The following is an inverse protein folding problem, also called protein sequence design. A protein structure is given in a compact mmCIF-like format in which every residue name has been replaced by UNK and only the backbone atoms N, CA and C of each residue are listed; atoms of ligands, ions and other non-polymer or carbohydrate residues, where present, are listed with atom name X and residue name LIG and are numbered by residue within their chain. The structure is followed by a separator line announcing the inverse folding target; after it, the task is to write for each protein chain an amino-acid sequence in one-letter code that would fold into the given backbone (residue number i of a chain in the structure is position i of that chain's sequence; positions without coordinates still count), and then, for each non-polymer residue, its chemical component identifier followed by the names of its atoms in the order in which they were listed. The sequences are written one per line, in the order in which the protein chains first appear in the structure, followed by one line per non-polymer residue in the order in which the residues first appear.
data_IF_179577162451
#
_entry.id   IF_179577162451
#
_cell.length_a   1.000
_cell.length_b   1.000
_cell.length_c   1.000
_cell.angle_alpha   90.00
_cell.angle_beta   90.00
_cell.angle_gamma   90.00
#
_symmetry.space_group_name_H-M   'P 1'
#
loop_
_entity.id
_entity.type
_entity.pdbx_description
1 polymer ?
#
# COMPACT_ATOMS: atom_id res chain seq x y z
N UNK A 1 16.04 29.66 19.76
CA UNK A 1 16.96 28.87 19.77
C UNK A 1 16.25 27.87 18.79
N UNK A 2 15.83 27.35 18.03
CA UNK A 2 14.61 26.47 17.00
C UNK A 2 15.92 25.52 16.78
N UNK A 3 16.10 24.46 17.63
CA UNK A 3 16.32 23.28 16.75
C UNK A 3 15.86 22.58 15.51
N UNK A 4 16.49 22.81 14.35
CA UNK A 4 15.96 22.21 13.12
C UNK A 4 16.77 21.13 13.95
N UNK A 5 16.20 20.21 14.07
CA UNK A 5 16.85 18.50 14.08
C UNK A 5 16.11 18.44 12.83
N UNK A 6 17.52 17.84 12.16
CA UNK A 6 17.60 17.22 10.63
C UNK A 6 16.86 15.90 10.84
N UNK A 7 16.37 15.38 9.95
CA UNK A 7 15.70 14.39 10.11
C UNK A 7 16.35 13.08 9.53
N UNK A 8 16.73 12.28 10.71
CA UNK A 8 17.74 11.46 10.59
C UNK A 8 17.23 10.83 9.25
N UNK A 9 17.81 10.67 8.10
CA UNK A 9 17.29 10.10 6.70
C UNK A 9 17.75 8.53 6.89
N UNK A 10 16.46 7.76 7.45
CA UNK A 10 17.12 6.42 7.15
C UNK A 10 16.26 6.39 5.94
N UNK A 11 17.56 6.22 4.97
CA UNK A 11 16.80 6.31 3.17
C UNK A 11 15.93 5.42 3.05
N UNK A 12 15.21 4.52 4.19
CA UNK A 12 14.64 3.14 4.03
C UNK A 12 13.50 3.60 4.56
N UNK A 13 13.14 4.59 5.13
CA UNK A 13 12.11 4.84 5.55
C UNK A 13 11.34 5.96 5.72
N UNK A 14 10.03 6.75 5.20
CA UNK A 14 9.55 7.95 5.20
C UNK A 14 9.24 8.26 6.46
N UNK A 15 9.41 7.27 7.98
CA UNK A 15 9.26 8.08 8.98
C UNK A 15 9.94 7.82 10.09
N UNK A 16 10.93 7.97 10.88
CA UNK A 16 11.60 8.10 12.04
C UNK A 16 10.70 6.97 13.42
N UNK A 17 11.45 6.65 14.05
CA UNK A 17 10.95 5.47 15.00
C UNK A 17 10.14 6.41 16.41
N UNK A 18 10.88 7.71 16.41
CA UNK A 18 10.67 8.41 17.18
C UNK A 18 9.08 9.40 16.88
N UNK A 19 9.10 9.48 15.57
CA UNK A 19 7.68 10.12 15.01
C UNK A 19 6.59 8.96 15.27
N UNK A 20 6.83 7.87 15.21
CA UNK A 20 6.26 6.82 15.19
C UNK A 20 5.64 6.32 16.55
N UNK A 21 6.52 6.52 17.68
CA UNK A 21 6.32 6.27 19.02
C UNK A 21 5.40 7.46 19.19
N UNK A 22 5.85 8.64 18.95
CA UNK A 22 5.09 9.54 19.21
C UNK A 22 3.33 9.39 18.97
N UNK A 23 3.27 9.07 17.52
CA UNK A 23 2.11 9.24 16.89
C UNK A 23 1.02 7.58 17.69
N UNK A 24 1.96 6.63 18.12
CA UNK A 24 1.24 5.60 18.56
C UNK A 24 0.80 5.75 20.03
N UNK A 25 1.87 6.83 20.60
CA UNK A 25 1.77 6.73 22.07
C UNK A 25 0.39 8.02 22.06
N UNK A 26 -0.05 8.42 21.04
CA UNK A 26 -1.27 9.95 21.68
C UNK A 26 -2.03 8.92 20.87
N UNK A 27 -2.31 7.22 20.50
CA UNK A 27 -3.33 6.49 20.59
C UNK A 27 -3.64 5.52 21.28
N UNK A 28 -2.69 5.19 22.11
CA UNK A 28 -2.81 4.49 23.48
C UNK A 28 -2.77 3.10 22.58
N UNK A 29 -1.79 2.96 21.17
CA UNK A 29 -1.55 1.78 20.38
C UNK A 29 0.03 1.07 21.36
N UNK A 30 -0.75 0.36 22.74
CA UNK A 30 0.66 -0.24 23.50
C UNK A 30 1.28 -1.34 23.03
N UNK A 31 0.65 -2.15 21.94
CA UNK A 31 1.08 -3.41 21.25
C UNK A 31 2.08 -2.60 20.14
N UNK A 32 2.40 -1.13 19.99
CA UNK A 32 3.87 -1.05 19.26
C UNK A 32 4.85 -0.41 20.39
N UNK A 33 4.40 0.27 21.69
CA UNK A 33 5.47 0.24 22.23
C UNK A 33 6.12 -1.38 23.26
N UNK A 34 5.23 -2.28 22.83
CA UNK A 34 5.75 -4.16 23.15
C UNK A 34 6.98 -4.18 22.09
N UNK A 35 7.27 -3.51 21.21
CA UNK A 35 8.10 -3.61 19.92
C UNK A 35 9.33 -3.42 20.45
N UNK A 36 10.64 -4.18 20.41
CA UNK A 36 12.03 -3.51 20.13
C UNK A 36 11.81 -2.28 19.13
N UNK A 37 12.94 -2.04 19.45
CA UNK A 37 13.68 -0.74 17.76
C UNK A 37 14.00 -1.32 16.74
N UNK A 38 14.92 -2.43 16.69
CA UNK A 38 15.00 -3.40 15.48
C UNK A 38 13.55 -3.71 14.79
N UNK A 39 12.49 -4.60 15.51
CA UNK A 39 10.90 -4.85 14.92
C UNK A 39 10.37 -3.17 14.67
N UNK A 40 10.39 -2.51 15.17
CA UNK A 40 9.98 -0.89 15.19
C UNK A 40 9.86 -0.26 13.04
N UNK A 41 11.64 -0.45 13.34
CA UNK A 41 12.52 -0.18 12.47
C UNK A 41 11.94 -1.21 11.05
N UNK A 42 11.91 -2.27 11.16
CA UNK A 42 11.61 -3.22 10.28
C UNK A 42 9.97 -3.11 9.63
N UNK A 43 9.35 -2.35 10.67
CA UNK A 43 7.65 -2.73 10.38
C UNK A 43 8.00 -1.32 9.47
N UNK A 44 8.79 -0.46 9.65
CA UNK A 44 8.73 0.92 8.99
C UNK A 44 8.69 0.95 7.77
N UNK A 45 10.52 0.07 7.73
CA UNK A 45 10.93 -0.22 6.40
C UNK A 45 9.70 -0.79 4.52
N UNK A 46 9.03 -1.53 5.73
CA UNK A 46 7.82 -2.56 5.37
C UNK A 46 7.07 -1.66 4.86
N UNK A 47 6.54 -0.80 5.55
CA UNK A 47 5.17 0.25 5.55
C UNK A 47 6.10 1.07 3.97
N UNK A 48 6.96 1.29 4.18
CA UNK A 48 7.82 2.33 3.09
C UNK A 48 7.86 1.52 1.73
N UNK A 49 8.38 0.52 1.72
CA UNK A 49 8.15 -0.45 0.08
C UNK A 49 6.71 -0.30 0.17
N UNK A 50 5.62 -0.76 0.50
CA UNK A 50 4.33 -0.48 0.22
C UNK A 50 3.90 0.55 -0.11
N UNK A 51 4.28 1.41 0.05
CA UNK A 51 3.90 3.11 -0.37
C UNK A 51 4.46 3.03 -1.89
N UNK A 52 6.26 2.90 -1.48
CA UNK A 52 6.46 3.18 -2.97
C UNK A 52 5.72 1.95 -4.00
N UNK A 53 5.48 1.06 -3.36
CA UNK A 53 5.06 0.05 -4.76
C UNK A 53 3.67 0.08 -5.03
N UNK A 54 3.04 0.74 -4.22
CA UNK A 54 1.33 0.97 -4.53
C UNK A 54 0.93 2.11 -5.17
N UNK A 55 1.92 2.99 -4.46
CA UNK A 55 1.42 4.64 -5.23
C UNK A 55 2.52 5.30 -6.26
N UNK A 56 1.70 6.17 -6.99
CA UNK A 56 2.75 7.23 -7.85
C UNK A 56 2.60 8.83 -7.02
N UNK A 57 3.84 9.39 -6.68
CA UNK A 57 3.95 10.72 -5.98
C UNK A 57 3.66 11.66 -7.28
N UNK A 58 3.10 12.72 -6.81
CA UNK A 58 3.57 13.73 -7.73
C UNK A 58 4.79 14.60 -7.92
N UNK A 59 5.31 14.88 -6.97
CA UNK A 59 6.77 15.38 -6.80
C UNK A 59 7.53 13.73 -6.00
N UNK A 60 8.74 13.68 -6.37
CA UNK A 60 9.71 12.81 -5.16
C UNK A 60 9.56 13.04 -3.68
N UNK A 61 9.03 12.72 -3.18
CA UNK A 61 9.17 12.53 -1.98
C UNK A 61 10.28 12.88 -0.60
N UNK A 62 11.63 12.48 -1.76
CA UNK A 62 12.61 12.22 -1.41
C UNK A 62 13.66 13.61 -1.16
N UNK A 63 13.11 13.88 -2.61
CA UNK A 63 14.07 15.18 -2.30
C UNK A 63 13.04 16.40 -1.86
N UNK A 64 12.45 16.62 -1.26
CA UNK A 64 12.14 17.43 -0.54
C UNK A 64 12.29 17.80 0.81
N UNK A 65 12.79 19.45 1.01
CA UNK A 65 13.04 19.61 2.61
C UNK A 65 12.44 19.27 3.92
N UNK A 66 10.84 18.66 3.53
CA UNK A 66 10.06 18.54 4.75
C UNK A 66 9.48 17.09 3.68
N UNK A 67 9.39 16.44 4.67
CA UNK A 67 8.69 14.90 4.10
C UNK A 67 6.99 15.54 4.57
N UNK A 68 5.99 15.41 3.89
CA UNK A 68 4.45 15.76 3.94
C UNK A 68 3.88 14.56 5.75
N UNK A 69 3.31 15.70 6.33
CA UNK A 69 2.98 14.96 7.83
C UNK A 69 2.34 14.00 7.27
N UNK A 70 1.25 13.44 6.58
CA UNK A 70 0.57 12.68 5.69
C UNK A 70 1.35 11.32 5.18
N UNK A 71 2.26 11.82 4.55
CA UNK A 71 2.94 10.30 4.43
C UNK A 71 3.73 10.08 5.63
N UNK A 72 4.54 10.87 6.41
CA UNK A 72 4.77 10.41 7.95
C UNK A 72 3.71 9.40 8.70
N UNK A 73 2.35 10.00 8.36
CA UNK A 73 1.07 9.41 9.50
C UNK A 73 1.10 8.05 8.53
N UNK A 74 1.01 8.21 7.48
CA UNK A 74 0.06 6.86 6.42
C UNK A 74 1.35 5.96 6.84
N UNK A 75 2.94 6.11 6.59
CA UNK A 75 3.86 5.58 7.13
C UNK A 75 4.06 4.53 8.60
N UNK A 76 3.74 5.60 9.52
CA UNK A 76 3.14 4.94 10.72
C UNK A 76 2.52 4.02 11.07
N UNK A 77 0.65 4.29 10.28
CA UNK A 77 -0.43 3.27 10.57
C UNK A 77 -0.25 2.07 9.53
N UNK A 78 0.81 1.79 8.46
CA UNK A 78 1.00 0.89 7.95
C UNK A 78 2.35 0.18 8.23
N UNK A 79 2.84 0.68 9.35
CA UNK A 79 3.95 -0.06 10.03
C UNK A 79 3.44 -0.90 11.38
N UNK A 80 2.46 -0.10 12.16
CA UNK A 80 1.25 -1.03 12.93
C UNK A 80 1.13 -1.86 12.34
N UNK A 81 -0.31 -1.69 11.21
CA UNK A 81 -0.50 -3.00 10.41
C UNK A 81 -0.04 -4.26 9.99
N UNK A 82 1.51 -3.95 9.56
CA UNK A 82 3.02 -4.71 9.10
C UNK A 82 2.85 -6.00 10.63
N UNK A 83 2.29 -5.43 11.73
CA UNK A 83 3.09 -6.27 12.64
C UNK A 83 2.01 -7.67 12.77
N UNK A 84 0.85 -7.13 12.41
CA UNK A 84 -0.17 -8.38 12.36
C UNK A 84 -0.68 -8.59 11.02
N UNK A 85 -0.29 -8.14 10.03
CA UNK A 85 -0.76 -8.54 8.32
C UNK A 85 0.74 -8.32 7.66
N UNK A 86 0.82 -9.59 6.32
CA UNK A 86 1.56 -9.36 5.65
C UNK A 86 1.05 -8.31 4.94
N UNK A 87 2.04 -7.35 3.93
CA UNK A 87 1.81 -5.96 3.42
C UNK A 87 1.96 -6.54 1.90
N UNK A 88 2.59 -7.69 1.40
CA UNK A 88 2.55 -8.02 0.33
C UNK A 88 2.57 -9.69 0.38
N UNK A 89 1.14 -9.65 0.68
CA UNK A 89 0.62 -11.27 0.67
C UNK A 89 1.14 -11.68 -1.06
N UNK A 90 1.33 -12.87 -0.87
CA UNK A 90 1.42 -13.55 -2.29
C UNK A 90 -0.04 -14.24 -2.79
N UNK A 91 -0.25 -12.92 -3.47
CA UNK A 91 -1.61 -13.13 -4.20
C UNK A 91 -1.51 -14.29 -5.32
N UNK A 92 -2.07 -15.36 -5.10
CA UNK A 92 -2.38 -15.67 -6.59
C UNK A 92 -3.00 -15.04 -7.66
N UNK A 93 -2.18 -14.55 -8.92
CA UNK A 93 -2.59 -13.56 -9.72
C UNK A 93 -3.94 -13.57 -10.52
N UNK A 94 -4.83 -12.56 -10.53
CA UNK A 94 -5.81 -12.17 -11.40
C UNK A 94 -6.95 -12.96 -10.81
N UNK A 95 -7.66 -12.54 -9.93
CA UNK A 95 -9.36 -13.08 -10.08
C UNK A 95 -9.87 -12.57 -11.04
N UNK A 96 -9.78 -14.10 -12.17
CA UNK A 96 -10.34 -14.25 -13.27
C UNK A 96 -12.16 -14.96 -13.10
N UNK A 97 -12.86 -14.31 -12.92
CA UNK A 97 -14.11 -14.85 -12.50
C UNK A 97 -14.61 -14.80 -14.37
N UNK A 98 -14.69 -16.07 -14.51
CA UNK A 98 -15.43 -16.86 -15.89
C UNK A 98 -16.70 -17.05 -15.55
N UNK A 99 -17.88 -16.62 -16.84
CA UNK A 99 -19.26 -17.34 -16.83
C UNK A 99 -19.26 -17.96 -17.96
N UNK A 100 -19.74 -19.25 -18.12
CA UNK A 100 -20.18 -19.94 -19.24
C UNK A 100 -21.40 -20.13 -19.59
N UNK A 101 -22.38 -19.31 -21.01
CA UNK A 101 -23.51 -19.88 -20.73
C UNK A 101 -23.76 -20.47 -21.91
N UNK A 102 -24.24 -21.45 -21.80
CA UNK A 102 -24.82 -22.44 -23.14
C UNK A 102 -25.82 -21.79 -23.86
N UNK A 103 -26.34 -21.10 -24.71
CA UNK A 103 -27.29 -20.78 -25.56
C UNK A 103 -27.96 -21.69 -26.63
N UNK A 104 -28.91 -22.24 -26.33
CA UNK A 104 -29.92 -23.00 -27.01
C UNK A 104 -29.56 -22.96 -28.87
N UNK A 105 -29.03 -23.64 -29.25
CA UNK A 105 -29.04 -23.29 -30.98
C UNK A 105 -28.31 -22.19 -31.66
N UNK A 106 -27.11 -21.44 -30.61
CA UNK A 106 -26.46 -20.45 -30.78
C UNK A 106 -24.61 -20.80 -30.52
N UNK A 107 -24.15 -21.63 -29.50
CA UNK A 107 -22.80 -22.21 -29.13
C UNK A 107 -23.39 -21.71 -27.68
N UNK A 108 -21.87 -21.39 -27.46
CA UNK A 108 -21.26 -21.49 -25.76
C UNK A 108 -20.82 -19.89 -25.65
N UNK A 109 -21.46 -19.08 -24.93
CA UNK A 109 -20.23 -17.69 -24.73
C UNK A 109 -20.01 -17.76 -23.37
N UNK A 110 -18.32 -17.47 -22.99
CA UNK A 110 -17.77 -17.41 -22.12
C UNK A 110 -17.42 -16.32 -21.82
N UNK A 111 -17.72 -15.18 -20.58
CA UNK A 111 -17.61 -14.37 -19.87
C UNK A 111 -16.06 -14.46 -19.26
N UNK A 112 -14.90 -13.83 -19.54
CA UNK A 112 -14.25 -13.95 -18.80
C UNK A 112 -14.00 -12.11 -18.37
N UNK A 113 -14.12 -12.16 -16.63
CA UNK A 113 -14.13 -10.65 -16.28
C UNK A 113 -12.49 -11.04 -15.21
N UNK A 114 -11.58 -9.77 -15.64
CA UNK A 114 -10.41 -9.57 -14.47
C UNK A 114 -10.73 -8.33 -13.90
N UNK A 115 -10.58 -8.75 -12.49
CA UNK A 115 -11.00 -7.50 -11.70
C UNK A 115 -9.90 -6.70 -11.12
N UNK A 116 -10.11 -5.14 -11.06
CA UNK A 116 -8.78 -5.03 -10.89
C UNK A 116 -8.58 -5.08 -8.86
N UNK A 117 -7.32 -5.49 -9.18
CA UNK A 117 -6.53 -5.57 -7.25
C UNK A 117 -7.45 -4.33 -6.18
N UNK A 118 -8.47 -4.66 -5.54
CA UNK A 118 -8.93 -3.79 -4.59
C UNK A 118 -8.00 -2.86 -4.10
N UNK A 119 -7.92 -1.68 -3.87
CA UNK A 119 -7.54 -1.17 -2.62
C UNK A 119 -8.02 -1.80 -1.16
N UNK A 120 -6.60 -2.40 -0.33
CA UNK A 120 -6.82 -2.88 0.53
C UNK A 120 -6.83 -2.00 1.96
N UNK A 121 -6.28 -1.10 1.74
CA UNK A 121 -5.80 0.35 2.60
C UNK A 121 -6.73 1.63 2.30
N UNK A 122 -8.21 1.78 2.04
CA UNK A 122 -8.63 2.79 1.20
C UNK A 122 -9.07 4.30 2.57
N UNK A 123 -8.24 3.88 3.36
CA UNK A 123 -7.90 5.04 4.55
C UNK A 123 -6.77 5.60 4.41
N UNK A 124 -5.84 5.04 3.73
CA UNK A 124 -4.19 5.09 3.66
C UNK A 124 -3.70 5.70 2.45
N UNK A 125 -5.08 5.27 1.15
CA UNK A 125 -5.65 6.53 -0.07
C UNK A 125 -5.55 7.56 -0.05
N UNK A 126 -6.58 7.86 1.49
CA UNK A 126 -7.89 9.00 1.32
C UNK A 126 -6.73 10.02 2.15
N UNK A 127 -5.68 9.89 3.10
CA UNK A 127 -4.69 10.26 3.67
C UNK A 127 -3.73 10.70 2.43
N UNK A 128 -3.22 10.06 1.93
CA UNK A 128 -2.17 10.26 0.74
C UNK A 128 -3.34 11.02 -0.66
N UNK A 129 -3.82 11.02 -0.95
CA UNK A 129 -5.22 11.60 -2.09
C UNK A 129 -4.55 12.79 -2.31
N UNK A 130 -3.61 13.75 -1.95
CA UNK A 130 -3.53 15.49 -2.45
C UNK A 130 -1.86 14.89 -2.97
N UNK A 131 -1.28 14.24 -2.35
CA UNK A 131 0.45 13.84 -2.62
C UNK A 131 0.94 12.95 -3.78
N UNK A 132 -0.40 11.34 -3.55
CA UNK A 132 0.04 10.61 -3.98
C UNK A 132 -1.35 9.79 -4.85
N UNK A 133 -1.39 9.32 -6.07
CA UNK A 133 -2.72 8.51 -6.68
C UNK A 133 -1.86 7.02 -6.35
N UNK A 134 -3.23 6.50 -5.86
CA UNK A 134 -2.92 4.57 -5.91
C UNK A 134 -2.79 3.95 -6.99
N UNK A 135 -1.76 3.37 -7.47
CA UNK A 135 -1.47 2.75 -8.41
C UNK A 135 -0.55 1.35 -8.43
N UNK A 136 -1.45 0.38 -8.21
CA UNK A 136 -0.81 -0.76 -7.80
C UNK A 136 -0.11 -1.77 -8.98
N UNK A 137 0.76 -2.25 -9.43
CA UNK A 137 1.08 -2.53 -10.75
C UNK A 137 0.10 -3.51 -11.58
N UNK A 138 0.28 -3.04 -12.63
CA UNK A 138 -0.93 -3.70 -13.19
C UNK A 138 -1.13 -4.90 -13.32
N UNK A 139 -2.14 -5.77 -13.02
CA UNK A 139 -2.41 -7.19 -13.69
C UNK A 139 -2.99 -7.02 -14.32
N UNK A 140 -1.97 -7.95 -15.69
CA UNK A 140 -2.79 -7.63 -16.97
C UNK A 140 -4.00 -8.08 -17.39
N UNK A 141 -4.42 -7.67 -17.88
CA UNK A 141 -5.34 -7.50 -18.45
C UNK A 141 -5.90 -8.60 -19.45
N UNK A 142 -6.74 -9.78 -19.51
CA UNK A 142 -6.59 -11.04 -20.36
C UNK A 142 -7.75 -10.60 -21.37
N UNK A 143 -7.24 -9.82 -22.58
CA UNK A 143 -7.88 -10.32 -23.95
C UNK A 143 -9.16 -11.58 -24.31
N UNK A 144 -10.05 -11.51 -24.01
CA UNK A 144 -11.35 -12.30 -24.13
C UNK A 144 -11.24 -12.49 -25.87
N UNK A 145 -10.81 -13.62 -26.76
CA UNK A 145 -10.69 -14.34 -27.46
C UNK A 145 -12.17 -14.85 -28.07
N UNK A 146 -12.58 -14.76 -29.20
CA UNK A 146 -14.02 -15.51 -29.68
C UNK A 146 -13.72 -16.73 -30.25
N UNK A 147 -14.15 -18.08 -29.71
CA UNK A 147 -14.18 -19.45 -30.12
C UNK A 147 -15.25 -19.43 -31.24
N UNK A 148 -14.69 -19.44 -32.58
CA UNK A 148 -15.82 -19.67 -33.92
C UNK A 148 -15.72 -20.56 -33.55
N UNK A 149 -16.75 -21.75 -33.86
CA UNK A 149 -17.09 -22.88 -34.82
C UNK A 149 -17.30 -22.95 -36.18
#
# INVERSE_FOLDING_TARGET
MTMIVAPTANYNSFCSIADADNFHADRGNTSWDDLSDENKEIALIRATDYINYNYIFTSDPIFETSVDTMLVRSAAMLAFYSITIDLFPIEAGVITTSDEKTLAGVGTLKNTYSTRKADRFPTITNMLANIAQWAPPSTNHVQVGYVQK
#
